data_IF_245251288975
#
_entry.id   IF_245251288975
#
_cell.length_a   1.000
_cell.length_b   1.000
_cell.length_c   1.000
_cell.angle_alpha   90.00
_cell.angle_beta   90.00
_cell.angle_gamma   90.00
#
_symmetry.space_group_name_H-M   'P 1'
#
loop_
_entity.id
_entity.type
_entity.pdbx_description
1 polymer ?
#
# COMPACT_ATOMS: atom_id res chain seq x y z
N UNK A 1 -36.06 2.45 2.37
CA UNK A 1 -35.54 1.31 3.40
C UNK A 1 -34.36 0.59 2.53
N UNK A 2 -33.49 0.22 3.34
CA UNK A 2 -32.10 0.07 2.82
C UNK A 2 -32.79 -2.01 2.84
N UNK A 3 -32.61 -2.39 1.37
CA UNK A 3 -32.55 -3.66 0.90
C UNK A 3 -30.79 -4.24 1.39
N UNK A 4 -31.14 -5.11 2.22
CA UNK A 4 -30.26 -6.03 2.18
C UNK A 4 -29.96 -7.46 1.03
N UNK A 5 -29.00 -7.42 0.38
CA UNK A 5 -28.69 -8.72 -0.21
C UNK A 5 -28.64 -10.00 0.72
N UNK A 6 -28.90 -11.28 0.27
CA UNK A 6 -28.58 -12.40 1.13
C UNK A 6 -27.25 -12.68 0.43
N UNK A 7 -26.54 -13.66 1.69
CA UNK A 7 -25.57 -13.95 1.74
C UNK A 7 -25.26 -14.92 0.44
N UNK A 8 -26.52 -15.49 -0.16
CA UNK A 8 -26.12 -16.41 -1.42
C UNK A 8 -26.18 -15.39 -2.41
N UNK A 9 -27.02 -14.33 -2.62
CA UNK A 9 -26.67 -13.96 -3.94
C UNK A 9 -25.31 -13.09 -3.77
N UNK A 10 -24.89 -12.60 -2.72
CA UNK A 10 -23.54 -12.27 -2.63
C UNK A 10 -22.42 -13.30 -2.95
N UNK A 11 -22.72 -14.58 -2.77
CA UNK A 11 -21.62 -15.71 -3.13
C UNK A 11 -21.60 -16.12 -4.70
N UNK A 12 -22.93 -15.87 -5.47
CA UNK A 12 -23.07 -15.95 -7.02
C UNK A 12 -22.31 -14.74 -7.29
N UNK A 13 -22.25 -13.47 -6.91
CA UNK A 13 -22.24 -12.07 -7.43
C UNK A 13 -20.84 -12.48 -7.72
N UNK A 14 -20.11 -12.86 -6.54
CA UNK A 14 -18.37 -12.77 -6.45
C UNK A 14 -18.26 -13.55 -6.96
N UNK A 15 -18.54 -14.74 -7.27
CA UNK A 15 -18.29 -16.47 -8.44
C UNK A 15 -18.18 -15.79 -9.80
N UNK A 16 -19.21 -14.85 -10.41
CA UNK A 16 -19.24 -14.21 -11.52
C UNK A 16 -18.16 -13.35 -11.84
N UNK A 17 -17.72 -12.33 -11.04
CA UNK A 17 -16.61 -11.62 -11.00
C UNK A 17 -15.39 -12.21 -11.27
N UNK A 18 -15.16 -13.61 -10.67
CA UNK A 18 -13.94 -14.20 -10.41
C UNK A 18 -13.87 -14.74 -12.63
N UNK A 19 -14.73 -14.84 -12.86
CA UNK A 19 -15.38 -14.94 -14.77
C UNK A 19 -14.79 -14.07 -15.73
N UNK A 20 -15.29 -13.04 -14.97
CA UNK A 20 -15.30 -12.06 -16.11
C UNK A 20 -13.72 -10.76 -16.12
N UNK A 21 -13.42 -10.89 -14.53
CA UNK A 21 -11.94 -10.03 -14.32
C UNK A 21 -10.91 -10.52 -15.12
N UNK A 22 -10.56 -10.49 -16.36
CA UNK A 22 -9.25 -10.46 -16.58
C UNK A 22 -8.41 -10.10 -15.59
N UNK A 23 -7.74 -11.26 -14.96
CA UNK A 23 -6.69 -11.48 -13.93
C UNK A 23 -5.94 -9.87 -14.58
N UNK A 24 -6.02 -9.18 -14.13
CA UNK A 24 -4.76 -8.05 -14.25
C UNK A 24 -3.51 -8.52 -14.17
N UNK A 25 -3.20 -8.98 -15.18
CA UNK A 25 -1.37 -9.50 -14.84
C UNK A 25 -0.63 -8.50 -14.92
N UNK A 26 0.16 -9.45 -14.09
CA UNK A 26 1.47 -8.73 -13.20
C UNK A 26 2.29 -7.87 -14.15
N UNK A 27 1.87 -6.92 -15.04
CA UNK A 27 2.08 -6.26 -15.76
C UNK A 27 2.01 -5.19 -15.52
N UNK A 28 0.70 -4.74 -14.73
CA UNK A 28 0.18 -3.17 -14.50
C UNK A 28 0.71 -2.66 -13.32
N UNK A 29 1.69 -3.69 -12.88
CA UNK A 29 2.58 -3.02 -11.45
C UNK A 29 3.52 -1.79 -12.36
N UNK A 30 3.80 -1.74 -13.66
CA UNK A 30 4.37 -0.59 -13.99
C UNK A 30 3.96 1.14 -13.72
N UNK A 31 2.52 0.95 -13.54
CA UNK A 31 1.79 2.23 -13.50
C UNK A 31 1.80 3.00 -12.02
N UNK A 32 2.64 2.39 -11.04
CA UNK A 32 2.90 2.67 -9.98
C UNK A 32 3.77 3.63 -10.00
N UNK A 33 3.21 5.23 -9.37
CA UNK A 33 4.37 6.44 -9.38
C UNK A 33 5.69 6.08 -8.96
N UNK A 34 6.52 5.60 -9.50
CA UNK A 34 7.92 5.68 -9.10
C UNK A 34 8.48 6.51 -8.62
N UNK A 35 7.94 7.83 -7.62
CA UNK A 35 8.48 8.26 -7.13
C UNK A 35 9.48 7.87 -6.13
N UNK A 36 9.18 6.85 -5.72
CA UNK A 36 10.43 6.42 -4.75
C UNK A 36 12.11 6.34 -5.00
N UNK A 37 12.27 8.15 -5.06
CA UNK A 37 13.87 8.14 -4.98
C UNK A 37 15.03 7.25 -5.91
N UNK A 38 15.69 7.75 -7.16
CA UNK A 38 17.10 8.13 -7.37
C UNK A 38 17.75 6.30 -7.32
N UNK A 39 16.96 5.05 -7.08
CA UNK A 39 17.81 4.12 -7.39
C UNK A 39 17.67 3.26 -8.85
N UNK A 40 19.02 3.62 -9.26
CA UNK A 40 19.45 2.65 -10.43
C UNK A 40 18.65 1.50 -10.30
N UNK A 41 18.21 0.89 -11.75
CA UNK A 41 17.98 -0.66 -11.42
C UNK A 41 18.85 -1.57 -11.41
N UNK A 42 18.52 -2.23 -9.85
CA UNK A 42 19.25 -3.18 -9.77
C UNK A 42 18.52 -4.81 -10.00
N UNK A 43 19.81 -5.26 -10.61
CA UNK A 43 19.24 -6.72 -11.20
C UNK A 43 19.03 -7.88 -10.79
N UNK A 44 18.43 -8.95 -11.15
CA UNK A 44 17.50 -9.81 -10.92
C UNK A 44 18.15 -10.38 -9.15
N UNK A 45 17.88 -9.63 -8.27
CA UNK A 45 17.57 -10.19 -6.63
C UNK A 45 17.35 -9.07 -5.97
N UNK A 46 16.22 -8.21 -6.41
CA UNK A 46 16.39 -6.58 -5.98
C UNK A 46 15.73 -6.91 -4.63
N UNK A 47 16.81 -6.91 -3.95
CA UNK A 47 16.33 -6.69 -2.15
C UNK A 47 16.36 -5.11 -1.43
N UNK A 48 15.43 -4.80 -1.30
CA UNK A 48 15.13 -3.10 -1.77
C UNK A 48 15.53 -2.85 -0.36
N UNK A 49 17.02 -2.11 -0.26
CA UNK A 49 17.58 -1.60 1.17
C UNK A 49 16.84 -0.41 1.16
N UNK A 50 15.72 -0.39 2.74
CA UNK A 50 15.30 0.49 2.95
C UNK A 50 16.36 1.31 4.44
N UNK A 51 16.56 2.88 3.63
CA UNK A 51 17.37 3.44 5.02
C UNK A 51 16.61 3.55 6.42
N UNK A 52 17.02 3.34 7.45
CA UNK A 52 16.85 3.39 8.84
C UNK A 52 16.04 5.15 8.94
N UNK A 53 16.44 5.72 8.10
CA UNK A 53 15.77 7.25 8.39
C UNK A 53 14.68 7.63 7.75
N UNK A 54 13.96 6.74 6.92
CA UNK A 54 12.63 6.24 6.42
C UNK A 54 11.70 6.05 7.34
N UNK A 55 12.27 5.53 8.69
CA UNK A 55 11.21 5.17 10.01
C UNK A 55 11.54 5.93 11.25
N UNK A 56 12.49 6.65 11.06
CA UNK A 56 13.08 7.62 12.36
C UNK A 56 12.04 8.58 12.71
N UNK A 57 11.22 8.98 13.45
CA UNK A 57 10.70 9.97 13.92
C UNK A 57 11.57 11.13 13.76
N UNK A 58 10.98 12.29 13.38
CA UNK A 58 11.43 13.39 13.29
C UNK A 58 11.98 14.49 14.65
N UNK A 59 10.86 13.77 15.13
CA UNK A 59 10.44 14.94 16.32
C UNK A 59 11.65 14.09 17.64
N UNK A 60 11.53 12.73 17.63
CA UNK A 60 11.74 12.30 18.96
C UNK A 60 13.13 11.42 18.10
N UNK A 61 13.67 11.55 17.11
CA UNK A 61 15.19 10.78 16.83
C UNK A 61 14.55 9.71 16.88
N UNK A 62 13.87 8.54 17.28
CA UNK A 62 13.89 7.05 17.80
C UNK A 62 12.87 6.84 16.30
N UNK A 63 12.96 5.06 16.39
CA UNK A 63 12.53 4.29 15.40
C UNK A 63 10.76 4.68 15.79
N UNK A 64 10.13 4.88 14.84
CA UNK A 64 8.60 5.18 15.23
C UNK A 64 7.96 3.55 15.15
N UNK A 65 7.07 3.17 16.32
CA UNK A 65 6.72 1.64 17.01
C UNK A 65 5.19 1.97 16.15
N UNK A 66 4.43 3.48 16.29
CA UNK A 66 3.10 3.47 15.93
C UNK A 66 3.01 4.60 14.41
N UNK A 67 3.83 4.66 13.72
CA UNK A 67 3.33 6.10 12.55
C UNK A 67 1.74 5.76 12.27
N UNK A 68 1.74 8.01 12.56
CA UNK A 68 0.89 8.47 12.22
C UNK A 68 0.93 9.44 10.94
N UNK A 69 0.30 9.21 9.82
CA UNK A 69 0.65 10.16 8.97
C UNK A 69 -0.29 11.57 8.58
N UNK A 70 0.18 12.50 9.08
CA UNK A 70 -0.53 13.77 8.98
C UNK A 70 -1.27 13.83 7.49
N UNK A 71 -2.35 13.95 7.54
CA UNK A 71 -3.49 14.66 6.32
C UNK A 71 -3.51 16.54 6.38
N UNK A 72 -3.28 16.93 5.48
CA UNK A 72 -2.80 16.85 3.60
C UNK A 72 -1.35 16.60 3.57
N UNK A 73 -1.07 17.23 3.98
CA UNK A 73 0.99 17.27 4.24
C UNK A 73 1.79 15.83 4.04
N UNK A 74 0.91 14.31 4.35
CA UNK A 74 1.16 13.74 4.00
C UNK A 74 2.87 12.85 4.94
N UNK A 75 2.97 13.77 6.04
CA UNK A 75 4.53 14.45 7.30
C UNK A 75 3.86 13.01 7.81
N UNK A 76 5.23 12.17 8.36
CA UNK A 76 4.98 10.83 9.94
C UNK A 76 5.62 11.12 10.86
N UNK A 77 5.22 10.87 11.58
CA UNK A 77 5.42 10.78 12.64
C UNK A 77 5.03 9.70 14.27
N UNK A 78 5.49 9.26 15.03
CA UNK A 78 5.14 8.64 16.06
C UNK A 78 3.97 9.51 16.87
N UNK A 79 2.80 8.25 16.43
CA UNK A 79 1.85 9.29 17.03
C UNK A 79 1.73 9.61 18.67
N UNK A 80 2.62 8.40 19.56
CA UNK A 80 2.70 8.52 21.08
C UNK A 80 4.07 9.79 21.30
N UNK A 81 4.26 10.16 20.17
CA UNK A 81 5.42 11.30 20.57
C UNK A 81 5.59 12.40 21.27
#
# INVERSE_FOLDING_TARGET
RPQFQSLSELFQQAKQTVENDEILGMADLESIPTQITTAKPVDKASRVVLSKDLFTCPITLDIMENPATTAPCGHMFDMDA
#
